data_IF_513668922266
#
_entry.id   IF_513668922266
#
_cell.length_a   1.000
_cell.length_b   1.000
_cell.length_c   1.000
_cell.angle_alpha   90.00
_cell.angle_beta   90.00
_cell.angle_gamma   90.00
#
_symmetry.space_group_name_H-M   'P 1'
#
loop_
_entity.id
_entity.type
_entity.pdbx_description
1 polymer ?
#
# COMPACT_ATOMS: atom_id res chain seq x y z
N UNK A 1 23.16 29.78 26.31
CA UNK A 1 22.54 29.63 24.95
C UNK A 1 22.21 28.24 24.76
N UNK A 2 22.56 27.17 25.10
CA UNK A 2 22.04 26.09 24.94
C UNK A 2 20.75 25.78 25.67
N UNK A 3 20.29 26.01 26.80
CA UNK A 3 19.18 26.27 27.24
C UNK A 3 17.58 26.55 26.50
N UNK A 4 18.53 27.60 25.53
CA UNK A 4 17.47 28.50 25.37
C UNK A 4 16.63 27.49 23.71
N UNK A 5 18.10 27.42 23.31
CA UNK A 5 17.34 26.48 21.53
C UNK A 5 17.19 25.41 22.31
N UNK A 6 16.74 24.38 23.08
CA UNK A 6 16.51 23.59 23.42
C UNK A 6 14.73 23.95 23.72
N UNK A 7 14.41 24.75 24.16
CA UNK A 7 13.32 25.39 24.97
C UNK A 7 12.17 26.26 23.32
N UNK A 8 13.23 26.52 22.70
CA UNK A 8 12.79 26.90 21.35
C UNK A 8 12.52 25.76 20.32
N UNK A 9 13.30 24.83 20.35
CA UNK A 9 12.95 23.75 19.53
C UNK A 9 11.62 22.79 20.09
N UNK A 10 11.85 22.68 21.41
CA UNK A 10 10.44 21.85 22.05
C UNK A 10 8.98 22.56 21.67
N UNK A 11 9.59 23.88 21.84
CA UNK A 11 7.78 24.89 21.05
C UNK A 11 7.45 24.85 19.90
N UNK A 12 9.05 24.99 18.52
CA UNK A 12 8.49 24.54 17.32
C UNK A 12 8.28 22.95 16.98
N UNK A 13 8.15 22.05 17.82
CA UNK A 13 7.98 20.82 17.29
C UNK A 13 6.89 20.79 17.98
N UNK A 14 6.20 21.36 19.22
CA UNK A 14 4.91 21.35 19.72
C UNK A 14 3.84 22.39 18.80
N UNK A 15 4.33 22.75 17.60
CA UNK A 15 3.33 23.57 16.61
C UNK A 15 2.65 22.15 16.17
N UNK A 16 1.40 22.74 15.60
CA UNK A 16 0.44 21.84 14.83
C UNK A 16 0.86 21.82 13.55
N UNK A 17 1.42 22.83 12.68
CA UNK A 17 2.44 22.37 11.50
C UNK A 17 3.46 22.65 11.58
N UNK A 18 4.43 21.78 11.84
CA UNK A 18 5.89 21.76 11.62
C UNK A 18 6.77 22.58 10.65
N UNK A 19 6.86 24.29 10.79
CA UNK A 19 7.91 25.10 10.42
C UNK A 19 9.18 24.52 10.00
N UNK A 20 9.26 23.65 8.91
CA UNK A 20 10.22 22.82 8.72
C UNK A 20 11.29 23.24 8.37
N UNK A 21 11.82 24.75 8.01
CA UNK A 21 12.51 25.25 7.51
C UNK A 21 13.40 26.05 8.92
N UNK A 22 12.48 26.65 9.88
CA UNK A 22 12.47 27.03 11.25
C UNK A 22 13.38 25.68 11.80
N UNK A 23 13.27 24.66 11.70
CA UNK A 23 13.36 23.25 12.69
C UNK A 23 15.01 23.22 12.52
N UNK A 24 14.76 23.29 10.29
CA UNK A 24 16.00 22.75 9.81
C UNK A 24 17.44 23.48 10.24
N UNK A 25 17.17 24.77 9.96
CA UNK A 25 18.52 25.85 10.62
C UNK A 25 18.36 25.69 11.52
N UNK A 26 18.07 24.74 12.96
CA UNK A 26 17.88 25.11 13.76
C UNK A 26 19.03 23.85 14.59
N UNK A 27 18.61 22.44 13.70
CA UNK A 27 19.30 21.22 13.47
C UNK A 27 20.65 21.44 12.83
N UNK A 28 20.80 22.43 11.62
CA UNK A 28 21.73 22.76 11.42
C UNK A 28 23.07 23.27 12.56
N UNK A 29 22.68 24.24 12.58
CA UNK A 29 23.30 24.93 13.90
C UNK A 29 23.87 23.85 14.97
N UNK A 30 22.89 23.32 15.51
CA UNK A 30 23.25 22.63 16.71
C UNK A 30 24.17 21.12 16.11
N UNK A 31 24.33 20.84 14.88
CA UNK A 31 25.03 19.72 14.26
C UNK A 31 26.68 20.35 14.19
N UNK A 32 26.97 21.93 14.17
CA UNK A 32 28.31 22.39 13.58
C UNK A 32 28.77 22.23 15.55
N UNK A 33 27.81 22.37 16.71
CA UNK A 33 28.35 22.46 17.65
C UNK A 33 28.26 20.88 18.46
N UNK A 34 27.95 20.31 18.18
CA UNK A 34 27.80 18.49 18.15
C UNK A 34 29.68 18.17 18.08
N UNK A 35 30.57 18.54 17.43
CA UNK A 35 32.20 18.89 17.51
C UNK A 35 32.19 18.93 18.83
N UNK A 36 31.92 19.97 19.77
CA UNK A 36 32.29 20.34 20.50
C UNK A 36 31.80 20.19 22.16
N UNK A 37 30.09 19.52 22.14
CA UNK A 37 29.89 19.62 23.49
C UNK A 37 28.87 18.51 23.94
N UNK A 38 29.75 16.75 24.15
CA UNK A 38 28.99 16.05 25.01
C UNK A 38 28.82 16.57 26.07
N UNK A 39 27.22 16.31 26.37
CA UNK A 39 26.05 16.42 27.61
C UNK A 39 24.94 17.82 27.50
N UNK A 40 24.04 16.93 27.19
CA UNK A 40 23.02 17.61 27.16
C UNK A 40 21.79 16.98 26.50
N UNK A 41 20.44 16.66 27.27
CA UNK A 41 19.23 16.22 26.37
C UNK A 41 18.63 16.16 25.41
N UNK A 42 19.09 17.34 24.93
CA UNK A 42 19.26 17.08 23.54
C UNK A 42 19.49 16.85 22.61
N UNK A 43 20.76 16.00 22.70
CA UNK A 43 21.57 14.76 22.08
C UNK A 43 20.71 14.10 22.14
N UNK A 44 20.12 13.40 22.85
CA UNK A 44 19.70 12.48 23.49
C UNK A 44 18.25 11.92 22.36
N UNK A 45 17.38 12.85 22.20
CA UNK A 45 16.64 13.02 21.19
C UNK A 45 16.65 13.79 19.69
N UNK A 46 18.11 13.95 19.53
CA UNK A 46 18.74 15.13 17.96
C UNK A 46 18.16 13.63 16.69
N UNK A 47 18.50 12.70 16.89
CA UNK A 47 18.19 11.75 15.53
C UNK A 47 16.60 12.21 15.52
N UNK A 48 16.02 11.80 16.89
CA UNK A 48 14.38 12.02 16.83
C UNK A 48 13.72 12.95 16.23
N UNK A 49 14.54 14.01 16.65
CA UNK A 49 13.70 15.25 15.45
C UNK A 49 14.48 15.44 14.20
N UNK A 50 15.39 15.41 14.45
CA UNK A 50 15.69 14.97 12.95
C UNK A 50 15.45 13.87 11.64
N UNK A 51 14.73 12.73 12.12
CA UNK A 51 14.03 12.30 11.34
C UNK A 51 12.61 12.59 11.73
N UNK A 52 12.02 13.22 12.48
CA UNK A 52 10.53 13.80 12.41
C UNK A 52 10.56 15.03 10.63
N UNK A 53 11.63 15.92 11.33
CA UNK A 53 11.61 16.86 10.40
C UNK A 53 12.18 16.41 9.12
N UNK A 54 13.01 15.12 8.53
CA UNK A 54 12.93 14.72 7.42
C UNK A 54 12.19 14.27 6.81
N UNK A 55 11.29 13.87 7.78
CA UNK A 55 9.92 12.65 7.20
C UNK A 55 9.05 14.09 6.80
N UNK A 56 9.05 15.26 7.28
CA UNK A 56 8.13 16.43 7.26
C UNK A 56 8.70 17.13 5.91
N UNK A 57 9.82 17.33 5.79
CA UNK A 57 10.67 17.75 4.53
C UNK A 57 10.43 16.74 3.17
N UNK A 58 10.24 15.57 3.65
CA UNK A 58 9.70 14.78 2.38
C UNK A 58 8.45 14.93 2.23
N UNK A 59 7.33 14.89 2.66
CA UNK A 59 5.61 15.03 2.72
C UNK A 59 5.55 16.39 1.97
N UNK A 60 6.78 17.07 2.12
CA UNK A 60 6.31 18.49 2.33
C UNK A 60 6.77 18.95 0.31
N UNK A 61 7.90 18.07 -0.04
CA UNK A 61 8.92 17.91 -0.97
C UNK A 61 9.66 19.04 -0.79
N UNK A 62 9.99 19.27 0.01
CA UNK A 62 10.98 20.55 0.37
C UNK A 62 12.60 20.38 0.14
N UNK A 63 12.86 20.16 -0.76
CA UNK A 63 14.16 19.67 -1.25
C UNK A 63 15.41 20.41 -0.32
N UNK A 64 15.36 21.81 -0.37
CA UNK A 64 16.51 22.23 -0.09
C UNK A 64 16.43 22.31 2.00
N UNK A 65 15.83 21.94 2.27
CA UNK A 65 15.59 21.27 3.89
C UNK A 65 15.89 19.42 3.88
N UNK A 66 15.39 19.09 2.71
CA UNK A 66 16.00 17.54 2.93
C UNK A 66 17.35 17.70 2.53
N UNK A 67 17.94 17.88 1.54
CA UNK A 67 19.49 18.47 1.37
C UNK A 67 19.96 18.46 2.88
N UNK A 68 19.57 19.23 3.18
CA UNK A 68 20.20 20.21 4.25
C UNK A 68 20.46 18.97 5.85
N UNK A 69 19.04 18.62 5.39
CA UNK A 69 19.16 17.41 6.68
C UNK A 69 19.83 16.22 6.70
N UNK A 70 20.10 15.52 5.11
CA UNK A 70 20.65 14.73 4.57
C UNK A 70 22.21 14.91 5.15
N UNK A 71 22.59 16.09 4.70
CA UNK A 71 23.83 16.12 5.00
C UNK A 71 24.08 16.78 6.61
N UNK A 72 23.35 16.31 7.59
CA UNK A 72 23.63 16.71 8.73
C UNK A 72 23.58 15.37 9.59
N UNK A 73 22.76 14.49 9.01
CA UNK A 73 23.40 12.92 9.62
C UNK A 73 22.18 11.42 8.68
N UNK A 74 22.93 11.44 7.65
CA UNK A 74 22.19 10.66 6.60
C UNK A 74 22.49 9.43 7.12
N UNK A 75 23.58 8.99 7.98
CA UNK A 75 24.01 7.95 8.39
C UNK A 75 22.96 7.23 9.71
N UNK A 76 22.14 7.77 10.26
CA UNK A 76 21.04 7.77 10.93
C UNK A 76 19.65 7.70 10.85
N UNK A 77 19.33 7.72 9.44
CA UNK A 77 17.97 8.04 8.75
C UNK A 77 17.84 6.42 8.93
N UNK A 78 16.88 6.19 9.00
CA UNK A 78 15.85 4.53 8.65
C UNK A 78 16.18 4.30 6.86
N UNK A 79 15.63 2.86 6.20
CA UNK A 79 16.24 2.72 5.34
C UNK A 79 14.95 3.56 4.21
N UNK A 80 13.43 3.76 4.89
CA UNK A 80 12.84 3.87 4.18
C UNK A 80 12.41 5.59 4.13
N UNK A 81 13.49 6.25 4.50
CA UNK A 81 13.57 7.71 4.83
C UNK A 81 14.88 7.92 3.69
N UNK A 82 15.74 7.09 3.69
CA UNK A 82 16.46 6.86 2.36
C UNK A 82 15.69 7.30 0.91
N UNK A 83 15.01 5.87 0.91
CA UNK A 83 14.56 5.46 -0.01
C UNK A 83 13.59 6.25 -0.58
N UNK A 84 12.89 7.40 0.53
CA UNK A 84 11.46 8.16 -0.04
C UNK A 84 12.97 9.74 -0.09
N UNK A 85 14.05 9.86 0.37
CA UNK A 85 14.85 11.04 -0.38
C UNK A 85 15.54 10.97 -1.67
N UNK A 86 15.95 9.63 -1.94
CA UNK A 86 16.06 9.16 -3.16
C UNK A 86 14.89 9.45 -4.77
N UNK A 87 13.68 9.24 -3.92
CA UNK A 87 12.30 9.59 -5.04
C UNK A 87 12.64 11.03 -4.87
N UNK A 88 12.62 11.76 -4.20
CA UNK A 88 12.30 13.55 -4.08
C UNK A 88 13.70 13.52 -5.15
N UNK A 89 14.62 13.11 -4.92
CA UNK A 89 15.95 14.01 -6.07
C UNK A 89 15.63 13.18 -7.51
N UNK A 90 14.99 12.01 -7.66
CA UNK A 90 14.63 11.23 -8.90
C UNK A 90 13.92 12.59 -9.30
N UNK A 91 12.72 13.26 -8.66
CA UNK A 91 11.60 14.15 -9.53
C UNK A 91 11.83 15.54 -9.69
N UNK A 92 12.81 16.11 -8.67
CA UNK A 92 13.85 16.96 -8.97
C UNK A 92 15.08 17.19 -9.62
N UNK A 93 14.78 16.19 -10.85
CA UNK A 93 15.79 15.87 -12.14
C UNK A 93 17.26 15.64 -11.76
N UNK A 94 17.31 14.96 -10.24
CA UNK A 94 19.03 14.86 -9.64
C UNK A 94 18.79 13.54 -9.63
N UNK A 95 18.67 12.91 -10.77
CA UNK A 95 18.62 10.89 -11.30
C UNK A 95 19.95 10.28 -10.68
N UNK A 96 21.58 10.77 -10.57
CA UNK A 96 22.33 10.51 -10.49
C UNK A 96 22.83 10.52 -8.83
N UNK A 97 22.36 11.74 -8.01
CA UNK A 97 22.50 11.86 -6.82
C UNK A 97 21.39 10.43 -6.01
N UNK A 98 20.03 10.17 -6.40
CA UNK A 98 18.81 9.31 -6.55
C UNK A 98 19.78 8.10 -7.20
N UNK A 99 20.67 7.50 -7.97
CA UNK A 99 21.09 6.22 -7.93
C UNK A 99 22.29 6.04 -6.88
N UNK A 100 23.06 7.17 -6.46
CA UNK A 100 23.83 7.09 -5.33
C UNK A 100 23.59 6.50 -3.99
N UNK A 101 22.34 7.20 -3.91
CA UNK A 101 21.66 6.88 -2.11
C UNK A 101 20.93 5.04 -2.33
N UNK A 102 20.50 5.54 -3.38
CA UNK A 102 19.70 3.71 -3.44
C UNK A 102 21.09 2.91 -3.82
N UNK A 103 22.29 3.44 -4.32
CA UNK A 103 23.68 2.12 -4.08
C UNK A 103 23.99 2.16 -2.80
N UNK A 104 24.12 3.08 -2.07
CA UNK A 104 24.73 3.56 -0.89
C UNK A 104 23.48 2.26 0.52
N UNK A 105 22.60 2.39 0.24
CA UNK A 105 21.41 1.38 0.84
C UNK A 105 21.81 -0.03 0.52
N UNK A 106 22.00 -0.15 -0.89
CA UNK A 106 22.30 -1.84 -1.33
C UNK A 106 23.18 -2.40 -1.10
N UNK A 107 24.33 -1.35 -1.02
CA UNK A 107 25.92 -2.07 -0.76
C UNK A 107 26.00 -2.37 1.19
N UNK A 108 25.46 -1.27 1.57
CA UNK A 108 24.96 -1.51 3.09
C UNK A 108 23.95 -2.54 3.53
N UNK A 109 23.36 -3.62 2.65
CA UNK A 109 22.70 -4.49 2.85
C UNK A 109 21.25 -4.21 3.91
N UNK A 110 20.62 -2.62 3.73
CA UNK A 110 19.43 -2.39 4.85
C UNK A 110 18.66 -3.08 4.16
N UNK A 111 17.87 -3.48 5.50
CA UNK A 111 16.75 -4.17 5.09
C UNK A 111 15.42 -3.24 4.53
N UNK A 112 14.32 -3.43 3.71
CA UNK A 112 13.44 -3.04 3.58
C UNK A 112 12.15 -3.79 3.03
N UNK A 113 11.22 -3.47 3.18
CA UNK A 113 9.97 -4.04 2.66
C UNK A 113 8.98 -3.12 1.67
N UNK A 114 8.91 -4.18 0.56
CA UNK A 114 8.90 -3.94 -1.16
C UNK A 114 7.15 -2.87 -0.48
N UNK A 115 6.48 -3.91 0.07
CA UNK A 115 5.08 -3.33 0.51
C UNK A 115 4.97 -1.75 1.24
N UNK A 116 5.67 -1.43 1.07
CA UNK A 116 5.76 -0.27 2.19
C UNK A 116 6.11 0.49 1.37
N UNK A 117 7.06 0.33 0.30
CA UNK A 117 7.84 1.44 -0.62
C UNK A 117 6.20 1.74 -1.06
N UNK A 118 6.00 0.56 -2.00
CA UNK A 118 4.33 0.54 -3.01
C UNK A 118 3.34 1.35 -2.19
N UNK A 119 3.15 1.42 -1.20
CA UNK A 119 2.06 1.91 -0.58
C UNK A 119 2.57 3.78 0.20
N UNK A 120 3.89 3.83 0.40
CA UNK A 120 4.47 4.95 1.07
C UNK A 120 3.58 6.26 0.42
N UNK A 121 3.94 7.32 1.23
CA UNK A 121 2.94 8.30 1.14
C UNK A 121 3.74 9.47 1.13
N UNK A 122 4.99 9.01 0.97
CA UNK A 122 6.41 9.38 0.50
C UNK A 122 6.57 9.62 -1.17
N UNK A 123 6.29 9.13 -1.57
CA UNK A 123 5.94 8.38 -3.93
C UNK A 123 5.17 10.23 -4.11
N UNK A 124 5.49 10.32 -5.24
CA UNK A 124 5.29 11.82 -5.63
C UNK A 124 3.51 11.00 -6.17
N UNK A 125 2.81 12.24 -6.11
CA UNK A 125 1.33 12.37 -6.79
C UNK A 125 1.19 11.86 -7.88
N UNK A 126 2.61 11.98 -9.26
CA UNK A 126 2.26 11.65 -10.52
C UNK A 126 2.80 10.41 -10.38
N UNK A 127 2.21 9.29 -10.98
CA UNK A 127 2.44 7.92 -12.01
C UNK A 127 3.38 7.50 -12.47
N UNK A 128 3.80 8.38 -13.76
CA UNK A 128 4.86 8.62 -14.19
C UNK A 128 6.19 8.58 -13.49
N UNK A 129 6.34 9.60 -13.27
CA UNK A 129 7.47 10.12 -11.98
C UNK A 129 7.81 8.68 -11.33
N UNK A 130 7.04 8.36 -10.73
CA UNK A 130 6.66 7.05 -9.73
C UNK A 130 7.06 5.86 -10.19
N UNK A 131 6.46 5.62 -11.07
CA UNK A 131 6.72 4.46 -12.26
C UNK A 131 8.38 4.15 -12.54
N UNK A 132 8.79 5.62 -13.02
CA UNK A 132 10.05 5.92 -14.00
C UNK A 132 10.95 5.74 -12.29
N UNK A 133 10.94 5.99 -11.17
CA UNK A 133 12.20 5.91 -9.96
C UNK A 133 11.69 4.72 -9.75
N UNK A 134 10.74 3.77 -9.85
CA UNK A 134 10.44 2.27 -9.24
C UNK A 134 10.79 1.46 -9.99
N UNK A 135 11.13 1.64 -11.19
CA UNK A 135 11.59 1.30 -12.41
C UNK A 135 13.81 1.59 -12.26
N UNK A 136 14.06 2.50 -11.76
CA UNK A 136 15.52 2.62 -11.31
C UNK A 136 15.80 1.62 -10.39
N UNK A 137 14.70 1.94 -8.94
CA UNK A 137 14.47 1.30 -7.78
C UNK A 137 14.96 -0.29 -8.11
N UNK A 138 14.22 -1.00 -8.94
CA UNK A 138 14.23 -2.40 -9.47
C UNK A 138 15.47 -2.67 -9.73
N UNK A 139 16.26 -2.05 -10.52
CA UNK A 139 16.98 -2.31 -11.74
C UNK A 139 18.38 -2.12 -10.58
N UNK A 140 18.38 -1.24 -9.73
CA UNK A 140 19.79 -1.00 -8.81
C UNK A 140 19.83 -2.67 -8.08
N UNK A 141 18.43 -2.64 -7.16
CA UNK A 141 18.46 -3.83 -5.98
C UNK A 141 18.07 -5.34 -7.00
N UNK A 142 18.22 -5.11 -8.27
CA UNK A 142 17.89 -6.20 -8.72
C UNK A 142 16.83 -7.29 -8.61
N UNK A 143 15.63 -6.89 -8.68
CA UNK A 143 14.53 -7.37 -8.28
C UNK A 143 14.01 -8.18 -9.53
N UNK A 144 13.46 -9.51 -8.96
CA UNK A 144 12.64 -10.14 -9.80
C UNK A 144 11.59 -9.56 -10.63
N UNK A 145 11.15 -10.01 -11.81
CA UNK A 145 9.92 -9.21 -12.19
C UNK A 145 8.81 -9.90 -11.77
N UNK A 146 8.32 -10.84 -10.91
CA UNK A 146 7.19 -10.44 -9.89
C UNK A 146 7.66 -9.52 -8.78
N UNK A 147 8.53 -9.15 -8.04
CA UNK A 147 8.47 -8.34 -7.32
C UNK A 147 8.24 -6.64 -7.79
N UNK A 148 8.90 -7.01 -8.99
CA UNK A 148 8.65 -5.76 -9.97
C UNK A 148 7.23 -5.27 -10.09
N UNK A 149 6.73 -6.32 -10.35
CA UNK A 149 5.16 -6.49 -10.68
C UNK A 149 4.43 -5.91 -8.93
N UNK A 150 4.55 -6.32 -8.44
CA UNK A 150 3.88 -6.39 -6.94
C UNK A 150 4.02 -4.74 -6.78
N UNK A 151 5.35 -4.48 -6.95
CA UNK A 151 5.59 -2.83 -6.81
C UNK A 151 4.91 -1.67 -7.37
N UNK A 152 5.07 -2.06 -8.58
CA UNK A 152 4.12 -1.38 -9.90
C UNK A 152 3.04 -1.71 -9.32
N UNK A 153 2.25 -2.64 -9.18
CA UNK A 153 0.74 -3.03 -9.10
C UNK A 153 0.12 -1.77 -7.29
N UNK A 154 0.54 -1.55 -6.50
CA UNK A 154 0.47 -1.12 -5.13
C UNK A 154 0.45 0.31 -5.77
N UNK A 155 1.47 0.87 -6.81
CA UNK A 155 0.75 2.34 -6.88
C UNK A 155 -0.25 2.55 -8.14
N UNK A 156 -0.29 2.15 -9.07
CA UNK A 156 -1.39 1.38 -9.61
C UNK A 156 -2.68 1.14 -8.93
N UNK A 157 -2.77 0.43 -8.02
CA UNK A 157 -4.10 0.51 -7.78
C UNK A 157 -4.51 1.88 -6.49
N UNK A 158 -3.29 2.18 -6.03
CA UNK A 158 -3.97 3.16 -5.18
C UNK A 158 -4.41 4.52 -6.01
N UNK A 159 -3.32 4.87 -7.25
CA UNK A 159 -3.82 5.86 -8.62
C UNK A 159 -5.54 5.39 -8.98
N UNK A 160 -5.89 4.22 -8.93
CA UNK A 160 -7.37 3.56 -9.42
C UNK A 160 -8.28 3.76 -8.25
N UNK A 161 -7.78 3.32 -7.01
CA UNK A 161 -8.66 3.79 -5.30
C UNK A 161 -8.87 5.48 -5.61
N UNK A 162 -8.03 6.18 -5.74
CA UNK A 162 -7.86 7.57 -5.98
C UNK A 162 -9.54 7.82 -6.84
N UNK A 163 -9.57 7.82 -8.27
CA UNK A 163 -10.55 8.07 -9.13
C UNK A 163 -11.58 7.14 -8.86
N UNK A 164 -11.78 6.20 -7.81
CA UNK A 164 -13.08 5.63 -7.39
C UNK A 164 -13.93 6.01 -6.20
N UNK A 165 -12.89 7.12 -5.93
CA UNK A 165 -13.42 7.57 -4.33
C UNK A 165 -13.47 9.11 -4.71
N UNK A 166 -12.88 9.50 -6.16
CA UNK A 166 -13.10 11.04 -6.64
C UNK A 166 -14.67 10.80 -7.79
N UNK A 167 -15.15 9.76 -7.60
CA UNK A 167 -16.21 9.48 -8.54
C UNK A 167 -16.56 9.39 -9.91
N UNK A 168 -14.87 9.50 -10.80
CA UNK A 168 -14.19 9.38 -11.79
C UNK A 168 -14.46 7.57 -12.38
N UNK A 169 -15.76 7.55 -12.19
CA UNK A 169 -15.62 6.04 -12.74
C UNK A 169 -15.20 5.77 -14.15
N UNK A 170 -15.37 6.10 -15.19
CA UNK A 170 -15.19 6.00 -16.54
C UNK A 170 -13.61 6.39 -17.03
N UNK A 171 -12.83 6.87 -16.42
CA UNK A 171 -11.48 7.41 -15.95
C UNK A 171 -11.75 5.95 -15.44
N UNK A 172 -11.13 5.30 -14.35
CA UNK A 172 -11.14 4.37 -13.26
C UNK A 172 -11.06 2.99 -14.89
N UNK A 173 -12.26 2.84 -15.33
CA UNK A 173 -12.86 2.07 -15.85
C UNK A 173 -11.63 2.01 -17.38
N UNK A 174 -11.21 2.77 -17.99
CA UNK A 174 -10.20 3.08 -19.04
C UNK A 174 -9.17 2.58 -18.44
N UNK A 175 -8.44 3.17 -17.34
CA UNK A 175 -7.24 2.52 -16.70
C UNK A 175 -7.32 1.00 -16.45
N UNK A 176 -8.26 0.56 -15.80
CA UNK A 176 -8.63 -0.89 -15.75
C UNK A 176 -8.04 -1.08 -16.91
N UNK A 177 -8.65 -1.16 -18.00
CA UNK A 177 -8.69 -1.67 -19.57
C UNK A 177 -7.47 -2.19 -19.63
N UNK A 178 -6.73 -0.57 -19.91
CA UNK A 178 -5.36 -0.51 -20.24
C UNK A 178 -4.01 -1.45 -19.26
N UNK A 179 -4.34 -1.56 -17.78
CA UNK A 179 -3.56 -2.58 -17.03
C UNK A 179 -3.81 -3.92 -17.35
N UNK A 180 -5.32 -4.04 -17.36
CA UNK A 180 -5.92 -5.38 -18.01
C UNK A 180 -5.63 -6.48 -19.26
N UNK A 181 -5.06 -5.01 -20.44
CA UNK A 181 -4.31 -5.72 -21.49
C UNK A 181 -2.80 -5.51 -20.98
N UNK A 182 -2.13 -5.16 -20.13
CA UNK A 182 -0.82 -5.16 -19.98
C UNK A 182 -0.46 -6.14 -19.65
N UNK A 183 -1.31 -6.69 -18.54
CA UNK A 183 -1.27 -7.84 -17.45
C UNK A 183 -1.53 -8.89 -17.94
N UNK A 184 -2.82 -8.93 -18.80
CA UNK A 184 -3.39 -10.44 -19.05
C UNK A 184 -4.52 -10.89 -18.31
N UNK A 185 -4.90 -10.53 -17.27
CA UNK A 185 -5.85 -10.64 -16.00
C UNK A 185 -6.74 -9.35 -15.87
N UNK A 186 -7.96 -9.72 -15.91
CA UNK A 186 -8.79 -8.68 -14.87
C UNK A 186 -8.19 -7.20 -14.00
N UNK A 187 -7.94 -6.26 -14.06
CA UNK A 187 -7.95 -5.50 -13.06
C UNK A 187 -8.51 -4.64 -12.22
N UNK A 188 -8.86 -4.49 -11.30
CA UNK A 188 -9.78 -3.60 -10.20
C UNK A 188 -11.43 -3.99 -10.65
N UNK A 189 -11.83 -5.36 -11.05
CA UNK A 189 -13.03 -5.64 -11.86
C UNK A 189 -14.00 -5.58 -10.44
N UNK A 190 -13.74 -6.19 -9.15
CA UNK A 190 -14.89 -6.16 -8.05
C UNK A 190 -15.06 -4.77 -7.73
N UNK A 191 -14.00 -4.25 -7.48
CA UNK A 191 -14.08 -2.52 -6.93
C UNK A 191 -14.91 -1.57 -8.18
N UNK A 192 -14.40 -2.01 -8.76
CA UNK A 192 -15.58 -0.94 -10.15
C UNK A 192 -16.99 -1.84 -10.28
N UNK A 193 -17.36 -2.68 -10.44
CA UNK A 193 -18.20 -3.42 -10.07
C UNK A 193 -19.25 -3.08 -8.75
N UNK A 194 -18.68 -2.81 -7.73
CA UNK A 194 -19.04 -2.39 -6.20
C UNK A 194 -19.53 -0.52 -6.22
N UNK A 195 -18.50 0.11 -7.12
CA UNK A 195 -18.60 1.33 -7.19
C UNK A 195 -19.85 1.47 -8.50
N UNK A 196 -19.72 0.68 -9.61
CA UNK A 196 -21.06 1.15 -10.37
C UNK A 196 -22.46 0.33 -9.78
N UNK A 197 -22.34 -0.37 -8.79
CA UNK A 197 -23.56 -0.67 -7.88
C UNK A 197 -24.30 0.08 -7.34
N UNK A 198 -23.39 1.15 -6.58
CA UNK A 198 -23.73 1.97 -5.63
C UNK A 198 -24.42 3.29 -6.39
N UNK A 199 -23.94 3.21 -7.20
CA UNK A 199 -24.51 4.06 -8.06
C UNK A 199 -25.50 4.08 -9.29
N UNK A 200 -25.92 2.53 -9.42
CA UNK A 200 -26.69 2.06 -10.13
C UNK A 200 -26.23 1.96 -11.44
N UNK A 201 -25.04 2.42 -11.98
CA UNK A 201 -24.45 2.47 -13.17
C UNK A 201 -24.33 1.03 -14.34
N UNK A 202 -25.28 0.37 -14.56
CA UNK A 202 -25.31 -0.75 -15.13
C UNK A 202 -24.67 -0.88 -16.33
N UNK A 203 -24.45 0.28 -16.94
CA UNK A 203 -23.86 0.47 -18.39
C UNK A 203 -22.24 0.09 -17.96
N UNK A 204 -21.74 0.41 -17.07
CA UNK A 204 -20.21 0.37 -16.19
C UNK A 204 -20.31 -0.54 -15.89
N UNK A 205 -21.60 -1.37 -14.98
CA UNK A 205 -20.91 -2.29 -14.46
C UNK A 205 -21.52 -3.32 -15.78
N UNK A 206 -21.80 -3.52 -16.52
CA UNK A 206 -21.59 -4.41 -18.12
C UNK A 206 -20.15 -4.56 -18.79
N UNK A 207 -20.05 -3.22 -19.12
CA UNK A 207 -18.68 -3.03 -19.55
C UNK A 207 -17.54 -3.76 -18.62
N UNK A 208 -17.48 -3.82 -17.15
CA UNK A 208 -16.63 -4.46 -16.46
C UNK A 208 -16.60 -5.97 -16.68
N UNK A 209 -17.80 -6.73 -16.81
CA UNK A 209 -18.61 -7.75 -16.58
C UNK A 209 -18.41 -8.46 -17.82
N UNK A 210 -18.40 -7.65 -19.16
CA UNK A 210 -17.71 -7.50 -20.52
C UNK A 210 -15.72 -7.83 -20.54
N UNK A 211 -15.27 -6.90 -19.70
CA UNK A 211 -13.72 -6.78 -19.48
C UNK A 211 -12.99 -7.86 -19.04
N UNK A 212 -13.96 -8.77 -18.00
CA UNK A 212 -13.75 -10.12 -17.40
C UNK A 212 -13.75 -10.97 -18.40
N UNK A 213 -14.69 -11.13 -18.51
CA UNK A 213 -15.33 -12.25 -19.65
C UNK A 213 -14.15 -12.44 -20.77
N UNK A 214 -13.70 -11.10 -21.17
CA UNK A 214 -12.19 -11.00 -22.32
C UNK A 214 -11.61 -11.83 -21.59
N UNK A 215 -10.78 -11.60 -20.59
CA UNK A 215 -9.56 -11.78 -20.05
C UNK A 215 -9.53 -13.16 -19.12
N UNK A 216 -10.64 -13.32 -18.97
CA UNK A 216 -10.98 -15.03 -18.15
C UNK A 216 -11.85 -15.88 -18.68
N UNK A 217 -13.41 -15.75 -18.06
CA UNK A 217 -14.16 -16.96 -18.64
C UNK A 217 -15.60 -16.13 -18.03
N UNK A 218 -16.75 -16.93 -18.75
CA UNK A 218 -18.20 -16.39 -18.02
C UNK A 218 -18.08 -16.80 -16.58
N UNK A 219 -17.34 -17.76 -15.79
CA UNK A 219 -17.71 -17.49 -14.68
C UNK A 219 -16.95 -17.22 -13.78
N UNK A 220 -16.00 -16.56 -13.84
CA UNK A 220 -15.19 -15.93 -12.72
C UNK A 220 -15.82 -14.55 -12.93
N UNK A 221 -16.70 -14.10 -13.90
CA UNK A 221 -17.31 -12.99 -13.82
C UNK A 221 -18.41 -12.70 -13.09
N UNK A 222 -19.16 -13.80 -13.54
CA UNK A 222 -19.84 -14.24 -12.28
C UNK A 222 -19.69 -14.40 -10.61
N UNK A 223 -18.40 -14.85 -10.59
CA UNK A 223 -18.07 -14.89 -9.08
C UNK A 223 -17.64 -13.26 -8.83
N UNK A 224 -16.87 -12.66 -9.67
CA UNK A 224 -16.70 -11.79 -9.09
C UNK A 224 -17.42 -10.55 -9.04
N UNK A 225 -18.74 -10.80 -9.73
CA UNK A 225 -20.13 -9.88 -9.52
C UNK A 225 -20.92 -10.34 -8.22
N UNK A 226 -20.68 -11.66 -7.95
CA UNK A 226 -21.26 -12.26 -6.75
C UNK A 226 -20.66 -11.66 -5.93
N UNK A 227 -19.52 -11.52 -5.57
CA UNK A 227 -18.63 -10.75 -4.28
C UNK A 227 -19.21 -9.42 -4.90
N UNK A 228 -19.11 -8.31 -5.68
CA UNK A 228 -19.36 -7.30 -5.32
C UNK A 228 -20.48 -7.11 -4.94
N UNK A 229 -21.72 -7.92 -5.61
CA UNK A 229 -22.59 -7.66 -4.71
C UNK A 229 -23.13 -8.01 -3.12
N UNK A 230 -22.42 -9.28 -2.91
CA UNK A 230 -21.88 -9.17 -1.32
C UNK A 230 -21.42 -7.97 -0.78
N UNK A 231 -20.31 -7.76 -1.44
CA UNK A 231 -19.60 -6.26 -0.49
C UNK A 231 -20.45 -4.86 -0.37
N UNK A 232 -21.77 -4.82 -1.16
CA UNK A 232 -22.96 -3.74 -1.66
C UNK A 232 -23.75 -4.52 -0.24
N UNK A 233 -23.85 -4.90 0.07
CA UNK A 233 -24.88 -5.34 1.01
C UNK A 233 -26.47 -6.37 0.08
N UNK A 234 -26.37 -6.52 -1.09
CA UNK A 234 -27.17 -7.25 -1.83
C UNK A 234 -27.30 -8.84 -1.70
N UNK A 235 -27.04 -8.90 -0.58
CA UNK A 235 -27.19 -10.59 -0.05
C UNK A 235 -27.95 -11.29 -1.06
N UNK A 236 -29.66 -11.75 -1.25
CA UNK A 236 -30.43 -11.85 -2.20
C UNK A 236 -30.03 -12.30 -3.50
N UNK A 237 -29.14 -11.07 -4.03
CA UNK A 237 -29.08 -11.12 -5.42
C UNK A 237 -27.67 -12.05 -5.45
N UNK A 238 -26.88 -12.14 -4.68
CA UNK A 238 -25.82 -12.83 -4.92
C UNK A 238 -25.77 -14.49 -4.21
N UNK A 239 -26.87 -14.73 -3.75
CA UNK A 239 -27.09 -16.06 -3.39
C UNK A 239 -27.99 -16.61 -4.77
N UNK A 240 -28.57 -15.77 -5.14
CA UNK A 240 -29.08 -16.24 -6.71
C UNK A 240 -27.77 -16.62 -7.81
N UNK A 241 -27.00 -16.02 -7.78
CA UNK A 241 -25.54 -16.46 -8.56
C UNK A 241 -25.27 -17.42 -8.13
N UNK A 242 -24.64 -17.15 -6.72
CA UNK A 242 -24.12 -19.05 -6.50
C UNK A 242 -24.93 -19.62 -6.57
N UNK A 243 -26.38 -19.67 -6.26
CA UNK A 243 -27.22 -21.12 -6.54
C UNK A 243 -27.47 -21.20 -8.24
N UNK A 244 -27.66 -20.64 -8.95
CA UNK A 244 -26.98 -20.49 -10.31
C UNK A 244 -26.13 -21.78 -10.98
N UNK A 245 -25.14 -21.53 -10.57
CA UNK A 245 -23.91 -22.10 -10.76
C UNK A 245 -23.01 -23.18 -9.75
N UNK A 246 -23.68 -23.77 -9.01
CA UNK A 246 -22.73 -24.75 -8.42
C UNK A 246 -23.04 -26.36 -9.07
N UNK A 247 -22.80 -26.52 -9.96
CA UNK A 247 -22.39 -27.64 -10.54
C UNK A 247 -21.06 -28.07 -10.63
N UNK A 248 -21.01 -29.05 -9.10
CA UNK A 248 -20.18 -29.94 -8.60
C UNK A 248 -18.61 -29.93 -8.27
N UNK A 249 -18.39 -29.53 -9.18
CA UNK A 249 -16.23 -29.75 -9.15
C UNK A 249 -15.18 -28.56 -9.09
N UNK A 250 -15.81 -27.40 -8.83
CA UNK A 250 -14.68 -26.04 -8.83
C UNK A 250 -14.72 -25.85 -7.78
N UNK A 251 -15.02 -26.00 -6.16
CA UNK A 251 -15.13 -25.18 -4.71
C UNK A 251 -13.52 -25.15 -4.16
N UNK A 252 -13.01 -26.48 -4.80
CA UNK A 252 -11.66 -27.05 -4.07
C UNK A 252 -10.31 -26.63 -4.39
N UNK A 253 -10.59 -25.51 -5.37
CA UNK A 253 -9.55 -24.36 -5.25
C UNK A 253 -9.50 -22.83 -5.02
N UNK A 254 -10.47 -22.56 -4.68
CA UNK A 254 -10.62 -21.00 -3.45
C UNK A 254 -10.39 -21.39 -2.30
N UNK A 255 -9.53 -22.32 -1.83
CA UNK A 255 -10.34 -22.08 -0.10
C UNK A 255 -8.75 -21.54 1.01
N UNK A 256 -8.73 -19.71 0.23
CA UNK A 256 -7.67 -18.97 0.47
C UNK A 256 -7.90 -17.47 0.45
N UNK A 257 -8.74 -17.20 0.06
CA UNK A 257 -9.00 -15.49 0.05
C UNK A 257 -10.37 -15.73 0.68
N UNK A 258 -10.50 -14.57 2.26
CA UNK A 258 -11.47 -14.20 2.83
C UNK A 258 -12.37 -15.38 3.42
N UNK A 259 -11.96 -15.13 4.70
CA UNK A 259 -12.52 -16.21 5.73
C UNK A 259 -13.85 -16.02 6.04
N UNK A 260 -14.21 -14.39 5.82
CA UNK A 260 -15.77 -14.34 6.95
C UNK A 260 -16.88 -14.38 5.88
N UNK A 261 -16.74 -14.49 3.93
CA UNK A 261 -17.96 -14.59 3.36
C UNK A 261 -18.54 -16.35 3.34
N UNK A 262 -17.97 -16.89 4.31
CA UNK A 262 -18.19 -18.55 4.26
C UNK A 262 -19.68 -19.14 5.46
N UNK A 263 -19.28 -18.23 6.42
CA UNK A 263 -20.26 -18.57 7.24
C UNK A 263 -22.02 -18.39 6.53
N UNK A 264 -22.56 -17.33 5.79
CA UNK A 264 -23.94 -16.80 5.09
C UNK A 264 -23.88 -18.60 4.54
N UNK A 265 -23.30 -18.60 3.92
CA UNK A 265 -23.08 -20.45 2.50
C UNK A 265 -23.36 -21.28 2.97
N UNK A 266 -23.23 -21.66 4.53
CA UNK A 266 -23.55 -22.83 5.21
C UNK A 266 -24.90 -22.80 5.84
N UNK A 267 -26.04 -21.91 6.02
CA UNK A 267 -27.20 -22.26 6.25
C UNK A 267 -28.21 -22.58 5.19
N UNK A 268 -27.95 -22.63 4.20
CA UNK A 268 -28.40 -23.13 3.42
C UNK A 268 -28.08 -24.30 2.55
N UNK A 269 -28.50 -25.65 3.17
CA UNK A 269 -28.66 -26.73 2.36
C UNK A 269 -28.74 -27.81 3.57
N UNK A 270 -29.20 -28.70 3.91
CA UNK A 270 -29.54 -30.06 4.82
C UNK A 270 -29.32 -30.77 4.02
N UNK A 271 -28.80 -30.91 2.97
CA UNK A 271 -28.08 -31.89 1.87
C UNK A 271 -26.62 -32.42 2.10
N UNK A 272 -25.86 -32.20 2.72
CA UNK A 272 -24.70 -32.66 2.78
C UNK A 272 -23.90 -33.52 4.05
N UNK A 273 -24.35 -35.04 4.22
CA UNK A 273 -24.13 -35.65 5.06
C UNK A 273 -22.88 -35.98 4.87
N UNK A 274 -21.80 -35.76 4.63
CA UNK A 274 -20.21 -36.10 4.67
C UNK A 274 -18.95 -35.84 4.99
N UNK A 275 -18.70 -34.50 5.25
CA UNK A 275 -18.19 -33.58 6.33
C UNK A 275 -17.85 -33.95 7.35
N UNK A 276 -16.98 -34.73 8.12
CA UNK A 276 -16.64 -34.71 9.39
C UNK A 276 -15.18 -33.34 9.55
N UNK A 277 -15.76 -32.58 10.38
CA UNK A 277 -15.18 -31.49 10.64
C UNK A 277 -14.48 -31.75 12.29
N UNK A 278 -13.06 -31.21 12.00
CA UNK A 278 -12.52 -31.59 13.00
C UNK A 278 -12.30 -30.07 13.92
N UNK A 279 -11.92 -29.90 15.23
CA UNK A 279 -11.89 -28.41 15.79
C UNK A 279 -10.16 -28.33 16.07
N UNK A 280 -9.67 -27.36 15.16
CA UNK A 280 -8.09 -26.61 15.50
C UNK A 280 -8.37 -24.87 15.60
N UNK A 281 -7.72 -24.99 16.69
CA UNK A 281 -7.39 -23.20 17.57
C UNK A 281 -6.56 -22.82 16.59
N UNK A 282 -7.02 -21.68 16.18
CA UNK A 282 -5.78 -20.48 15.72
C UNK A 282 -5.33 -19.55 16.19
N UNK A 283 -4.38 -19.12 17.05
CA UNK A 283 -4.37 -17.99 18.01
C UNK A 283 -3.82 -16.87 16.74
N UNK A 284 -4.42 -15.28 17.11
CA UNK A 284 -3.75 -14.34 17.46
C UNK A 284 -3.70 -13.23 17.96
N UNK A 285 -2.66 -12.64 18.44
CA UNK A 285 -3.07 -11.31 19.29
C UNK A 285 -3.27 -10.44 18.63
N UNK A 286 -3.49 -9.28 18.60
CA UNK A 286 -4.21 -8.76 19.86
C UNK A 286 -5.46 -7.72 19.99
N UNK A 287 -6.77 -8.15 20.43
CA UNK A 287 -7.67 -6.57 20.64
C UNK A 287 -9.09 -7.03 19.54
N UNK A 288 -9.74 -7.73 21.25
CA UNK A 288 -11.14 -8.01 20.92
C UNK A 288 -11.68 -9.27 20.38
N UNK A 289 -11.95 -10.21 21.45
CA UNK A 289 -13.08 -11.94 20.76
C UNK A 289 -12.26 -13.06 20.09
N UNK A 290 -11.73 -13.98 20.96
CA UNK A 290 -11.62 -14.80 19.91
C UNK A 290 -13.11 -15.49 19.61
N UNK A 291 -13.16 -15.57 18.60
CA UNK A 291 -13.95 -16.45 17.47
C UNK A 291 -13.21 -18.08 17.11
N UNK A 292 -13.93 -19.06 17.48
CA UNK A 292 -13.52 -20.87 17.18
C UNK A 292 -13.46 -20.84 15.38
N UNK A 293 -12.65 -21.17 14.65
CA UNK A 293 -11.84 -21.49 13.30
C UNK A 293 -12.35 -22.73 13.44
N UNK A 294 -12.99 -23.35 12.45
CA UNK A 294 -12.95 -24.92 11.93
C UNK A 294 -12.02 -24.88 10.63
N UNK A 295 -11.57 -26.13 10.71
CA UNK A 295 -10.37 -26.43 9.54
C UNK A 295 -10.98 -27.78 8.91
N UNK A 296 -11.12 -27.87 7.54
CA UNK A 296 -11.66 -29.17 7.53
C UNK A 296 -10.28 -29.79 6.35
N UNK A 297 -9.61 -31.50 6.84
CA UNK A 297 -8.85 -31.98 6.34
C UNK A 297 -9.26 -33.09 5.53
N UNK A 298 -9.11 -33.11 4.20
CA UNK A 298 -9.00 -34.72 3.38
C UNK A 298 -8.00 -35.67 3.84
N UNK A 299 -8.81 -36.80 4.71
CA UNK A 299 -7.86 -37.94 4.54
C UNK A 299 -8.29 -38.88 3.33
N UNK A 300 -7.23 -39.19 2.28
CA UNK A 300 -7.17 -40.06 2.09
C UNK A 300 -7.51 -41.36 2.39
#
# INVERSE_FOLDING_TARGET
LQTLYSIIAEKRLAEKVLNVDSVTWLLESYSALRATAATNGFFFEFNTKLRRTMKEALANRNIKAADKLWNIGSKSMPTMMKIAYAALLHTNRRVDDAKRVLTEIFSNAEPFDLNNISTSALLVDDRQENEAFLGLFARIFKLNAESRRRLLNGIRFREFEKLIDAGHLEEAFSFAKDISAETGRAFGQVELMGAALRIADMQLLNNVIGMVQQKHDKNAALIDFGVALLENERIEHAARIFAVKVQRDQICALGFIHIEAFSICFDISDKWSSCKLREVGVFRRAGTACKKGWVCFLSS
#
